data_IF_604130124694
#
_entry.id   IF_604130124694
#
_cell.length_a   1.000
_cell.length_b   1.000
_cell.length_c   1.000
_cell.angle_alpha   90.00
_cell.angle_beta   90.00
_cell.angle_gamma   90.00
#
_symmetry.space_group_name_H-M   'P 1'
#
loop_
_entity.id
_entity.type
_entity.pdbx_description
1 polymer ?
#
# COMPACT_ATOMS: atom_id res chain seq x y z
N UNK A 1 2.22 -23.86 -3.12
CA UNK A 1 1.11 -23.80 -2.03
C UNK A 1 0.77 -23.31 -0.99
N UNK A 2 0.62 -21.73 -0.57
CA UNK A 2 0.86 -21.08 0.60
C UNK A 2 -0.96 -21.52 0.92
N UNK A 3 -0.51 -22.59 2.03
CA UNK A 3 -1.69 -22.79 2.85
C UNK A 3 -1.73 -21.87 3.37
N UNK A 4 -3.83 -21.64 3.75
CA UNK A 4 -3.89 -20.24 4.09
C UNK A 4 -3.60 -21.15 6.02
N UNK A 5 -3.23 -19.78 6.45
CA UNK A 5 -2.93 -19.82 8.13
C UNK A 5 -4.46 -20.42 9.02
N UNK A 6 -4.85 -20.50 10.21
CA UNK A 6 -5.84 -19.97 10.95
C UNK A 6 -5.53 -19.24 12.05
N UNK A 7 -6.43 -18.55 12.22
CA UNK A 7 -6.52 -17.42 13.26
C UNK A 7 -7.56 -17.72 14.62
N UNK A 8 -7.46 -17.55 15.38
CA UNK A 8 -8.26 -17.85 16.54
C UNK A 8 -8.01 -16.56 17.70
N UNK A 9 -9.06 -15.81 18.31
CA UNK A 9 -9.14 -15.08 19.18
C UNK A 9 -10.10 -15.63 20.36
N UNK A 10 -9.30 -15.46 21.25
CA UNK A 10 -10.36 -15.71 22.72
C UNK A 10 -10.38 -14.72 23.79
N UNK A 11 -11.21 -14.66 24.23
CA UNK A 11 -11.45 -14.31 25.52
C UNK A 11 -11.72 -14.82 26.92
N UNK A 12 -11.41 -13.93 27.93
CA UNK A 12 -11.69 -15.03 29.45
C UNK A 12 -13.02 -14.39 30.21
N UNK A 13 -13.79 -14.83 30.25
CA UNK A 13 -14.92 -14.59 30.34
C UNK A 13 -15.09 -15.83 31.99
N UNK A 14 -15.71 -15.32 33.31
CA UNK A 14 -16.10 -15.71 34.23
C UNK A 14 -14.99 -17.09 34.53
N UNK A 15 -13.52 -17.23 34.48
CA UNK A 15 -12.73 -17.74 34.31
C UNK A 15 -12.64 -19.03 33.18
N UNK A 16 -13.50 -18.89 32.07
CA UNK A 16 -14.18 -19.83 31.00
C UNK A 16 -13.13 -19.57 29.37
N UNK A 17 -12.55 -20.09 29.03
CA UNK A 17 -12.27 -19.40 27.95
C UNK A 17 -12.98 -19.37 26.62
N UNK A 18 -13.14 -18.62 25.89
CA UNK A 18 -14.37 -18.59 25.12
C UNK A 18 -13.67 -17.96 23.70
N UNK A 19 -14.28 -18.67 22.53
CA UNK A 19 -13.67 -18.16 21.61
C UNK A 19 -14.56 -17.21 20.40
N UNK A 20 -14.01 -15.70 20.45
CA UNK A 20 -14.71 -15.05 20.24
C UNK A 20 -15.05 -15.51 18.25
N UNK A 21 -13.17 -15.42 17.63
CA UNK A 21 -13.40 -15.14 16.10
C UNK A 21 -12.58 -16.46 16.12
N UNK A 22 -12.96 -17.30 15.04
CA UNK A 22 -11.91 -17.82 13.76
C UNK A 22 -11.99 -18.27 12.27
N UNK A 23 -11.15 -17.62 12.05
CA UNK A 23 -10.57 -17.66 9.91
C UNK A 23 -9.74 -17.78 9.67
N UNK A 24 -9.61 -18.56 8.30
CA UNK A 24 -8.35 -18.41 7.86
C UNK A 24 -7.86 -17.36 7.18
N UNK A 25 -6.33 -17.27 7.13
CA UNK A 25 -5.79 -15.96 6.33
C UNK A 25 -4.61 -16.47 5.58
N UNK A 26 -3.94 -15.26 4.42
CA UNK A 26 -2.81 -15.69 4.50
C UNK A 26 -2.09 -14.54 4.98
N UNK A 27 -2.27 -13.79 4.91
CA UNK A 27 -2.34 -12.23 6.41
C UNK A 27 -2.40 -11.47 6.71
N UNK A 28 -1.99 -10.92 7.92
CA UNK A 28 -3.37 -10.20 8.39
C UNK A 28 -2.20 -8.93 9.51
N UNK A 29 -3.17 -8.11 10.14
CA UNK A 29 -2.68 -6.92 10.68
C UNK A 29 -3.94 -6.77 11.56
N UNK A 30 -3.20 -5.78 12.52
CA UNK A 30 -3.93 -5.31 13.89
C UNK A 30 -3.80 -3.68 13.59
N UNK A 31 -4.83 -2.93 13.19
CA UNK A 31 -5.54 -1.65 13.25
C UNK A 31 -6.63 -1.38 13.82
N UNK A 32 -6.48 -0.24 14.20
CA UNK A 32 -8.00 0.95 14.75
C UNK A 32 -8.39 0.84 13.45
N UNK A 33 -9.53 1.10 12.77
CA UNK A 33 -9.41 1.38 11.45
C UNK A 33 -10.68 2.05 11.31
N UNK A 34 -11.28 1.95 12.21
CA UNK A 34 -12.75 2.80 12.38
C UNK A 34 -12.69 4.17 13.20
N UNK A 35 -11.85 4.42 14.18
CA UNK A 35 -10.86 5.10 14.64
C UNK A 35 -11.80 5.19 16.31
N UNK A 36 -12.29 3.77 17.05
CA UNK A 36 -12.32 3.79 18.32
C UNK A 36 -12.31 3.86 19.34
N UNK A 37 -10.44 3.57 18.95
CA UNK A 37 -9.67 3.34 19.66
C UNK A 37 -9.32 1.82 20.03
N UNK A 38 -10.09 0.80 19.87
CA UNK A 38 -9.60 -0.21 19.83
C UNK A 38 -8.87 -0.79 18.47
N UNK A 39 -8.24 -2.14 18.73
CA UNK A 39 -7.77 -2.83 17.47
C UNK A 39 -8.49 -4.21 17.01
N UNK A 40 -9.11 -3.24 15.58
CA UNK A 40 -8.93 -4.52 14.71
C UNK A 40 -8.54 -5.52 13.84
N UNK A 41 -9.20 -6.75 13.43
CA UNK A 41 -8.35 -7.40 13.02
C UNK A 41 -8.51 -7.52 10.85
N UNK A 42 -7.59 -7.00 10.71
CA UNK A 42 -7.67 -7.32 9.03
C UNK A 42 -6.98 -8.06 8.35
N UNK A 43 -7.37 -9.01 7.60
CA UNK A 43 -6.95 -9.93 7.17
C UNK A 43 -7.35 -10.04 5.59
N UNK A 44 -6.43 -10.87 4.93
CA UNK A 44 -5.67 -11.10 3.29
C UNK A 44 -6.04 -12.46 3.27
N UNK A 45 -6.98 -12.65 2.64
CA UNK A 45 -7.35 -14.38 1.60
C UNK A 45 -6.68 -14.34 0.31
N UNK A 46 -5.94 -14.87 -0.36
CA UNK A 46 -5.18 -14.38 -1.38
C UNK A 46 -5.16 -16.21 -1.94
N UNK A 47 -5.62 -16.34 -3.01
CA UNK A 47 -5.49 -17.50 -3.59
C UNK A 47 -4.70 -17.19 -5.12
N UNK A 48 -3.62 -18.03 -4.71
CA UNK A 48 -2.24 -17.87 -6.07
C UNK A 48 -2.79 -18.35 -7.03
N UNK A 49 -3.64 -19.36 -7.06
CA UNK A 49 -3.94 -20.59 -8.05
C UNK A 49 -5.24 -19.44 -9.49
N UNK A 50 -5.65 -18.96 -8.89
CA UNK A 50 -6.73 -17.72 -8.93
C UNK A 50 -6.09 -16.60 -9.26
N UNK A 51 -5.18 -16.10 -8.74
CA UNK A 51 -4.03 -14.36 -8.27
C UNK A 51 -5.26 -14.14 -8.48
N UNK A 52 -6.02 -14.55 -7.52
CA UNK A 52 -6.85 -13.32 -6.44
C UNK A 52 -7.01 -13.20 -5.19
N UNK A 53 -7.90 -12.22 -4.55
CA UNK A 53 -7.52 -12.23 -3.17
C UNK A 53 -9.09 -11.59 -2.30
N UNK A 54 -8.97 -10.88 -1.51
CA UNK A 54 -10.24 -10.33 -0.63
C UNK A 54 -9.46 -9.85 0.86
N UNK A 55 -10.11 -8.52 0.91
CA UNK A 55 -9.80 -8.22 2.51
C UNK A 55 -10.98 -8.35 2.98
N UNK A 56 -10.79 -8.73 4.82
CA UNK A 56 -11.99 -8.97 5.62
C UNK A 56 -11.40 -7.93 6.44
N UNK A 57 -12.18 -7.10 7.43
CA UNK A 57 -12.35 -6.44 8.30
C UNK A 57 -13.14 -6.64 9.44
N UNK A 58 -12.85 -7.22 10.32
CA UNK A 58 -13.43 -7.77 11.91
C UNK A 58 -13.27 -6.53 12.49
N UNK A 59 -14.02 -5.74 13.14
CA UNK A 59 -13.96 -4.63 13.82
C UNK A 59 -14.18 -5.14 15.37
N UNK A 60 -13.84 -4.92 16.59
CA UNK A 60 -14.03 -5.02 17.75
C UNK A 60 -15.14 -4.02 18.30
N UNK A 61 -16.41 -4.39 18.48
CA UNK A 61 -17.39 -3.32 18.86
C UNK A 61 -17.44 -4.05 20.66
N UNK A 62 -17.52 -3.46 21.42
CA UNK A 62 -17.81 -3.87 22.53
C UNK A 62 -17.04 -5.49 23.40
N UNK A 63 -16.38 -5.31 22.85
CA UNK A 63 -15.47 -6.70 22.56
C UNK A 63 -16.22 -8.08 22.04
N UNK A 64 -16.37 -7.74 21.40
CA UNK A 64 -17.16 -8.42 19.81
C UNK A 64 -16.28 -8.37 18.72
N UNK A 65 -16.47 -9.06 17.60
CA UNK A 65 -16.17 -8.84 15.96
C UNK A 65 -16.98 -8.67 15.75
N UNK A 66 -17.35 -7.99 14.95
CA UNK A 66 -18.06 -7.75 13.69
C UNK A 66 -17.43 -7.77 12.02
N UNK A 67 -18.55 -8.44 11.23
CA UNK A 67 -17.51 -8.45 10.56
C UNK A 67 -18.17 -7.55 9.09
N UNK A 68 -16.78 -6.49 8.19
CA UNK A 68 -17.43 -5.74 7.94
C UNK A 68 -17.85 -6.67 6.32
N UNK A 69 -18.47 -6.22 5.61
CA UNK A 69 -18.74 -6.19 3.89
C UNK A 69 -17.21 -6.59 3.14
N UNK A 70 -16.81 -7.83 3.00
CA UNK A 70 -15.58 -7.74 2.35
C UNK A 70 -14.90 -6.87 0.64
N UNK A 71 -13.73 -6.78 0.67
CA UNK A 71 -13.18 -5.52 -0.35
C UNK A 71 -12.33 -6.53 -1.13
N UNK A 72 -12.26 -6.62 -2.45
CA UNK A 72 -11.40 -7.45 -3.00
C UNK A 72 -9.72 -6.13 -3.50
N UNK A 73 -9.34 -7.15 -3.41
CA UNK A 73 -7.66 -7.08 -3.93
C UNK A 73 -7.97 -7.05 -5.42
N UNK A 74 -6.73 -6.11 -5.90
CA UNK A 74 -6.32 -6.19 -7.42
C UNK A 74 -6.52 -7.71 -7.99
N UNK A 75 -6.71 -8.53 -9.24
CA UNK A 75 -6.86 -9.69 -9.95
C UNK A 75 -5.45 -9.72 -10.26
N UNK A 76 -4.87 -10.60 -10.99
CA UNK A 76 -3.80 -11.45 -11.77
C UNK A 76 -2.75 -10.79 -10.44
N UNK A 77 -2.47 -10.40 -8.97
CA UNK A 77 -1.91 -10.10 -8.39
C UNK A 77 -0.66 -11.96 -8.28
N UNK A 78 0.47 -11.76 -8.06
CA UNK A 78 1.23 -13.11 -7.23
C UNK A 78 1.88 -13.66 -6.72
N UNK A 79 1.41 -12.69 -5.42
CA UNK A 79 1.71 -12.75 -3.98
C UNK A 79 1.88 -11.44 -3.76
N UNK A 80 1.51 -11.69 -1.83
CA UNK A 80 1.47 -10.12 -1.29
C UNK A 80 3.33 -10.16 -0.79
N UNK A 81 3.47 -8.80 -1.07
CA UNK A 81 5.23 -8.35 -0.53
C UNK A 81 4.94 -7.46 0.67
N UNK A 82 4.08 -6.82 1.29
CA UNK A 82 4.52 -5.53 2.18
C UNK A 82 2.77 -4.81 2.83
N UNK A 83 2.82 -5.46 3.86
CA UNK A 83 1.51 -4.95 4.45
C UNK A 83 2.07 -3.31 5.14
N UNK A 84 1.34 -2.53 4.94
CA UNK A 84 1.86 -1.45 6.27
C UNK A 84 0.40 -0.91 6.47
N UNK A 85 0.43 -0.62 7.52
CA UNK A 85 -0.73 0.10 8.41
C UNK A 85 -0.22 1.91 8.07
N UNK A 86 -1.33 3.06 8.04
CA UNK A 86 -0.99 4.15 8.46
C UNK A 86 -2.55 4.89 8.00
N UNK A 87 -2.16 6.25 7.60
CA UNK A 87 -3.26 7.04 7.30
C UNK A 87 -3.04 7.69 6.22
N UNK A 88 -4.47 7.44 5.29
CA UNK A 88 -4.81 8.59 4.05
C UNK A 88 -4.39 10.11 4.22
N UNK A 89 -5.50 10.36 5.36
CA UNK A 89 -5.99 11.65 6.33
C UNK A 89 -5.69 11.67 7.56
N UNK A 90 -5.89 12.57 7.99
CA UNK A 90 -5.50 12.81 9.70
C UNK A 90 -6.48 12.01 10.20
N UNK A 91 -7.94 11.65 9.37
CA UNK A 91 -8.82 10.69 10.41
C UNK A 91 -9.46 9.86 9.35
N UNK A 92 -7.99 9.14 8.57
CA UNK A 92 -9.02 8.14 8.14
C UNK A 92 -7.67 6.98 7.99
N UNK A 93 -7.64 5.92 9.03
CA UNK A 93 -6.78 5.10 9.10
C UNK A 93 -7.02 4.10 7.84
N UNK A 94 -5.82 3.26 7.30
CA UNK A 94 -5.96 2.19 6.40
C UNK A 94 -4.86 1.42 6.24
N UNK A 95 -4.86 0.50 5.42
CA UNK A 95 -3.98 -0.63 5.20
C UNK A 95 -3.57 -0.71 3.88
N UNK A 96 -2.74 -0.59 3.66
CA UNK A 96 -1.37 -0.72 2.05
C UNK A 96 -0.93 -2.08 2.18
N UNK A 97 -1.64 -2.58 1.06
CA UNK A 97 -0.83 -3.78 0.81
C UNK A 97 -0.63 -3.34 -0.75
N UNK A 98 1.32 -4.07 -1.01
CA UNK A 98 1.92 -3.88 -1.74
C UNK A 98 2.13 -5.58 -2.63
N UNK A 99 1.44 -5.81 -3.64
CA UNK A 99 1.29 -7.21 -3.93
C UNK A 99 2.31 -7.54 -5.35
N UNK A 100 3.08 -8.35 -5.85
CA UNK A 100 3.78 -8.75 -7.07
C UNK A 100 2.81 -8.71 -8.38
N UNK A 101 2.63 -7.89 -9.49
CA UNK A 101 1.92 -8.16 -10.33
C UNK A 101 2.63 -8.76 -11.36
N UNK A 102 3.67 -8.44 -11.47
CA UNK A 102 4.34 -9.81 -12.78
C UNK A 102 5.62 -9.44 -12.20
N UNK A 103 6.94 -9.74 -12.82
CA UNK A 103 8.35 -10.39 -12.15
C UNK A 103 8.87 -9.14 -12.33
N UNK A 104 8.56 -7.95 -12.74
CA UNK A 104 8.74 -6.52 -12.68
C UNK A 104 8.21 -5.16 -12.13
N UNK A 105 6.95 -5.81 -11.86
CA UNK A 105 6.32 -4.79 -11.47
C UNK A 105 5.34 -5.29 -10.13
N UNK A 106 5.16 -4.14 -9.20
CA UNK A 106 4.37 -4.20 -8.31
C UNK A 106 2.90 -3.04 -7.81
N UNK A 107 1.79 -3.90 -7.63
CA UNK A 107 0.53 -2.88 -7.41
C UNK A 107 0.14 -2.57 -5.91
N UNK A 108 -0.34 -1.44 -5.51
CA UNK A 108 -0.66 -1.37 -4.11
C UNK A 108 -2.10 -0.82 -3.82
N UNK A 109 -2.87 -2.17 -2.87
CA UNK A 109 -3.91 -1.74 -2.90
C UNK A 109 -4.38 -1.10 -1.75
N UNK A 110 -5.09 -0.53 -1.24
CA UNK A 110 -5.01 0.54 -0.33
C UNK A 110 -6.75 0.50 0.30
N UNK A 111 -6.93 -0.33 1.69
CA UNK A 111 -7.91 -0.60 1.97
C UNK A 111 -8.49 0.55 3.33
N UNK A 112 -9.42 0.93 3.31
CA UNK A 112 -10.02 1.86 4.62
C UNK A 112 -11.51 1.88 4.60
N UNK A 113 -11.66 1.97 6.02
CA UNK A 113 -12.92 1.55 6.50
C UNK A 113 -13.52 3.06 6.82
N UNK A 114 -15.08 3.65 6.09
CA UNK A 114 -15.33 4.93 6.83
C UNK A 114 -16.78 4.91 6.64
N UNK A 115 -17.49 5.36 7.61
CA UNK A 115 -18.94 5.82 7.53
C UNK A 115 -19.87 4.11 7.20
N UNK A 116 -19.32 3.15 7.35
CA UNK A 116 -19.78 1.74 7.53
C UNK A 116 -19.90 0.86 6.40
N UNK A 117 -18.41 1.38 5.34
CA UNK A 117 -18.05 0.98 4.51
C UNK A 117 -16.83 0.42 4.62
N UNK A 118 -16.26 -0.40 4.29
CA UNK A 118 -15.14 -1.04 4.27
C UNK A 118 -14.66 -1.57 2.15
N UNK A 119 -13.09 -0.87 1.86
CA UNK A 119 -13.13 -0.93 0.68
C UNK A 119 -11.83 -0.39 -0.02
N UNK A 120 -11.36 -1.12 -1.19
CA UNK A 120 -10.19 -0.83 -1.47
C UNK A 120 -10.32 0.44 -2.23
N UNK A 121 -10.06 1.70 -1.36
CA UNK A 121 -9.83 3.12 -2.03
C UNK A 121 -9.22 3.45 -3.58
N UNK A 122 -8.29 2.73 -3.65
CA UNK A 122 -7.39 2.60 -4.77
C UNK A 122 -8.03 2.02 -6.02
N UNK A 123 -8.79 1.27 -6.25
CA UNK A 123 -9.25 0.03 -7.18
C UNK A 123 -10.43 1.32 -8.30
N UNK A 124 -9.75 1.26 -9.51
CA UNK A 124 -11.09 2.01 -10.53
C UNK A 124 -12.60 1.06 -10.74
N UNK A 125 -12.96 1.04 -11.52
CA UNK A 125 -14.26 0.66 -12.01
C UNK A 125 -13.75 -0.86 -12.60
N UNK A 126 -12.47 -1.02 -13.20
CA UNK A 126 -12.07 -2.37 -13.25
C UNK A 126 -11.53 -3.53 -12.06
N UNK A 127 -12.12 -3.22 -11.30
CA UNK A 127 -11.57 -3.88 -10.20
C UNK A 127 -9.73 -3.73 -9.54
N UNK A 128 -9.26 -3.14 -10.25
CA UNK A 128 -7.41 -2.82 -9.90
C UNK A 128 -7.37 -1.15 -9.55
N UNK A 129 -6.17 -1.59 -8.89
CA UNK A 129 -5.47 -0.48 -8.48
C UNK A 129 -4.54 -0.11 -9.49
N UNK A 130 -4.96 0.54 -10.69
CA UNK A 130 -3.87 0.37 -11.90
C UNK A 130 -3.15 1.67 -11.61
N UNK A 131 -3.44 3.01 -10.99
CA UNK A 131 -2.70 3.76 -10.34
C UNK A 131 -1.75 3.94 -9.94
N UNK A 132 -1.79 2.60 -8.99
CA UNK A 132 -0.71 2.44 -8.36
C UNK A 132 0.72 1.20 -8.65
N UNK A 133 0.41 0.61 -9.97
CA UNK A 133 0.78 -0.36 -10.65
C UNK A 133 2.28 0.76 -10.95
N UNK A 134 3.76 -0.23 -10.49
CA UNK A 134 4.60 0.38 -11.01
C UNK A 134 6.16 -0.61 -11.09
N UNK A 135 7.04 -0.20 -12.33
CA UNK A 135 7.93 -1.24 -12.83
C UNK A 135 8.84 -1.25 -11.71
N UNK A 136 8.86 -0.95 -10.35
CA UNK A 136 9.92 -0.50 -9.30
C UNK A 136 9.46 -1.22 -7.87
N UNK A 137 10.29 -1.65 -7.04
CA UNK A 137 9.83 -2.26 -6.15
C UNK A 137 9.97 -0.97 -4.97
N UNK A 138 9.48 0.08 -5.34
CA UNK A 138 9.23 1.19 -4.23
C UNK A 138 8.09 1.25 -3.51
N UNK A 139 8.01 1.30 -2.01
CA UNK A 139 6.79 0.79 -1.37
C UNK A 139 6.13 2.30 -0.49
N UNK A 140 4.60 1.98 -0.70
CA UNK A 140 4.76 3.42 0.25
C UNK A 140 5.29 3.79 1.66
N UNK A 141 5.28 4.86 1.67
CA UNK A 141 5.80 5.57 3.18
C UNK A 141 5.36 6.82 3.49
N UNK A 142 5.57 7.05 4.49
CA UNK A 142 5.07 8.38 5.46
C UNK A 142 6.71 9.33 5.19
N UNK A 143 6.56 9.87 3.26
CA UNK A 143 7.96 10.34 3.05
C UNK A 143 8.32 11.92 3.36
N UNK A 144 7.61 12.39 3.81
CA UNK A 144 7.62 13.68 4.66
C UNK A 144 7.60 14.52 5.98
N UNK A 145 7.29 12.87 6.70
CA UNK A 145 6.83 13.12 8.08
C UNK A 145 5.80 13.72 8.74
N UNK A 146 4.83 13.65 8.13
CA UNK A 146 3.88 14.55 8.08
C UNK A 146 2.48 13.80 8.70
N UNK A 147 3.11 12.45 8.72
CA UNK A 147 2.21 10.96 9.97
C UNK A 147 0.65 10.75 8.69
N UNK A 148 0.64 10.68 7.11
CA UNK A 148 0.04 10.45 6.36
C UNK A 148 1.28 9.54 5.29
N UNK A 149 0.80 8.44 4.62
CA UNK A 149 1.42 7.44 3.51
C UNK A 149 0.76 8.21 2.14
N UNK A 150 2.47 8.12 1.83
CA UNK A 150 2.20 8.33 0.54
C UNK A 150 2.22 7.01 -0.29
N UNK A 151 2.06 7.39 -1.86
CA UNK A 151 2.32 6.30 -2.69
C UNK A 151 3.11 7.26 -3.77
N UNK A 152 4.20 5.94 -3.93
CA UNK A 152 5.12 6.17 -5.11
C UNK A 152 4.93 6.38 -6.59
N UNK A 153 4.59 7.15 -7.37
CA UNK A 153 4.48 7.02 -8.98
C UNK A 153 5.89 7.49 -9.85
N UNK A 154 6.66 6.12 -10.42
CA UNK A 154 7.35 6.77 -10.87
C UNK A 154 7.16 7.89 -12.46
N UNK A 155 8.58 8.70 -12.63
CA UNK A 155 8.08 9.75 -13.73
C UNK A 155 9.56 10.19 -14.16
N UNK A 156 9.59 9.53 -15.77
CA UNK A 156 10.83 9.40 -16.31
C UNK A 156 11.04 10.38 -17.24
N UNK A 157 11.90 11.73 -16.44
CA UNK A 157 12.29 12.86 -16.77
C UNK A 157 12.76 12.97 -18.14
N UNK A 158 13.01 14.05 -19.12
CA UNK A 158 13.41 14.13 -20.18
C UNK A 158 14.76 13.39 -20.60
N UNK A 159 15.33 13.05 -20.98
CA UNK A 159 16.79 12.46 -21.64
C UNK A 159 17.50 13.38 -22.16
N UNK A 160 18.81 13.38 -22.14
CA UNK A 160 19.50 14.20 -23.14
C UNK A 160 20.06 13.06 -23.89
N UNK A 161 19.76 11.85 -23.53
CA UNK A 161 20.73 10.67 -24.19
C UNK A 161 19.31 9.69 -24.71
N UNK A 162 18.58 9.90 -25.80
CA UNK A 162 17.84 8.77 -26.61
C UNK A 162 18.57 7.13 -25.88
N UNK A 163 19.25 7.27 -25.89
CA UNK A 163 19.92 5.88 -26.47
C UNK A 163 20.55 5.60 -25.12
N UNK A 164 21.17 6.28 -24.17
CA UNK A 164 21.53 6.02 -22.86
C UNK A 164 20.58 5.65 -21.56
N UNK A 165 21.22 5.51 -20.27
CA UNK A 165 20.12 4.74 -19.25
C UNK A 165 19.60 5.76 -18.67
N UNK A 166 18.06 4.87 -18.96
CA UNK A 166 16.89 6.22 -18.29
C UNK A 166 16.91 6.27 -16.72
N UNK A 167 17.07 7.23 -16.05
CA UNK A 167 16.42 6.98 -14.72
C UNK A 167 15.08 7.37 -14.21
N UNK A 168 14.56 7.41 -13.48
CA UNK A 168 13.00 7.79 -12.82
C UNK A 168 13.22 8.92 -11.57
N UNK A 169 12.65 9.59 -11.83
CA UNK A 169 12.31 10.23 -10.11
C UNK A 169 10.80 9.45 -10.01
N UNK A 170 10.87 9.90 -8.43
CA UNK A 170 9.36 9.04 -7.70
C UNK A 170 8.50 10.77 -7.25
N UNK A 171 7.35 10.94 -7.83
CA UNK A 171 6.56 11.69 -7.82
C UNK A 171 5.43 10.38 -6.51
N UNK A 172 5.45 11.26 -4.93
CA UNK A 172 4.54 10.93 -3.91
C UNK A 172 3.60 12.08 -3.70
N UNK A 173 2.45 10.99 -3.44
CA UNK A 173 1.04 11.71 -3.61
C UNK A 173 0.45 10.64 -2.49
N UNK A 174 -0.66 11.36 -1.36
CA UNK A 174 -1.53 11.07 -0.96
C UNK A 174 -2.59 10.13 -1.77
N UNK A 175 -3.24 9.69 -1.40
CA UNK A 175 -4.56 9.47 -2.31
C UNK A 175 -5.79 9.89 -1.19
N UNK A 176 -7.30 10.00 -1.64
CA UNK A 176 -8.19 10.56 -0.75
C UNK A 176 -9.31 9.36 -0.91
N UNK A 177 -9.99 9.19 -0.01
CA UNK A 177 -11.20 8.44 -0.24
C UNK A 177 -11.95 8.08 -0.90
N UNK A 178 -11.73 9.16 -2.00
CA UNK A 178 -12.42 9.53 -3.58
C UNK A 178 -11.64 8.98 -4.91
N UNK A 179 -10.47 8.20 -4.19
CA UNK A 179 -9.43 7.92 -5.35
C UNK A 179 -8.33 8.93 -5.97
N UNK A 180 -9.29 10.53 -5.47
CA UNK A 180 -8.11 11.58 -6.37
C UNK A 180 -6.75 11.56 -5.28
N UNK A 181 -5.97 11.84 -6.41
CA UNK A 181 -4.27 11.93 -6.08
C UNK A 181 -3.83 13.21 -5.80
N UNK A 182 -2.85 13.62 -4.41
CA UNK A 182 -2.49 15.09 -4.15
C UNK A 182 -1.28 14.43 -4.06
N UNK A 183 -0.82 15.68 -5.29
CA UNK A 183 0.91 15.55 -5.51
C UNK A 183 1.41 15.91 -3.63
N UNK A 184 2.34 15.36 -3.29
CA UNK A 184 3.05 16.32 -1.84
C UNK A 184 4.81 16.32 -2.38
N UNK A 185 5.24 15.52 -2.81
CA UNK A 185 7.32 15.47 -2.89
C UNK A 185 7.60 15.13 -3.99
N UNK A 186 8.85 15.34 -4.86
CA UNK A 186 9.03 14.70 -6.15
C UNK A 186 10.44 14.56 -5.49
N UNK A 187 11.13 13.48 -5.41
CA UNK A 187 12.09 12.47 -5.07
C UNK A 187 13.21 12.27 -5.91
N UNK A 188 14.25 12.33 -6.17
CA UNK A 188 15.32 11.16 -6.66
C UNK A 188 16.06 10.32 -5.87
N UNK A 189 15.96 9.22 -6.42
CA UNK A 189 16.68 8.13 -5.39
C UNK A 189 17.67 7.38 -6.08
N UNK A 190 19.19 7.03 -5.23
CA UNK A 190 19.74 6.15 -5.57
C UNK A 190 19.59 4.67 -4.79
N UNK A 191 19.40 4.09 -5.50
CA UNK A 191 18.98 2.24 -4.54
C UNK A 191 19.90 1.73 -4.34
N UNK A 192 21.52 2.29 -4.65
CA UNK A 192 22.64 1.42 -4.65
C UNK A 192 23.29 2.51 -3.83
N UNK A 193 22.91 3.41 -3.54
CA UNK A 193 24.04 4.53 -2.76
C UNK A 193 22.87 4.65 -1.35
N UNK A 194 21.44 3.97 -1.07
CA UNK A 194 20.62 3.94 0.19
C UNK A 194 20.46 5.61 0.13
N UNK A 195 20.18 6.17 -0.36
CA UNK A 195 19.91 7.95 -0.17
C UNK A 195 19.05 8.29 -1.25
N UNK A 196 18.15 9.50 -0.84
CA UNK A 196 17.21 10.20 -1.79
C UNK A 196 17.13 11.53 -1.53
N UNK A 197 17.57 12.58 -2.48
CA UNK A 197 17.19 13.71 -2.50
C UNK A 197 15.81 14.33 -3.18
N UNK A 198 15.25 15.29 -2.38
CA UNK A 198 13.70 16.25 -2.75
C UNK A 198 14.19 17.28 -3.78
N UNK A 199 13.20 16.80 -4.68
CA UNK A 199 13.42 17.82 -5.79
C UNK A 199 12.53 18.83 -5.93
N UNK A 200 12.55 20.23 -5.67
CA UNK A 200 11.70 20.57 -6.06
C UNK A 200 11.00 20.30 -7.16
N UNK A 201 9.36 21.10 -6.84
CA UNK A 201 8.14 20.94 -8.02
C UNK A 201 8.47 21.35 -9.26
N UNK A 202 9.02 22.04 -9.52
CA UNK A 202 9.07 22.79 -10.59
C UNK A 202 10.47 22.06 -11.70
N UNK A 203 11.12 21.51 -10.85
CA UNK A 203 12.14 20.51 -11.51
C UNK A 203 11.61 18.91 -12.04
N UNK A 204 10.48 18.63 -11.62
CA UNK A 204 9.92 17.40 -12.01
C UNK A 204 10.00 17.10 -13.35
N UNK A 205 9.84 18.05 -14.56
CA UNK A 205 9.06 18.13 -15.80
C UNK A 205 10.60 18.99 -16.89
N UNK A 206 11.71 19.47 -15.65
CA UNK A 206 12.72 20.69 -16.30
C UNK A 206 13.78 19.52 -16.27
N UNK A 207 14.07 18.92 -15.41
CA UNK A 207 15.62 18.37 -15.31
C UNK A 207 15.32 17.05 -15.94
N UNK A 208 17.29 16.68 -16.36
CA UNK A 208 17.77 15.64 -16.75
C UNK A 208 18.24 14.96 -15.52
N UNK A 209 18.07 13.54 -15.67
CA UNK A 209 19.26 12.79 -14.69
C UNK A 209 20.12 11.88 -15.44
N UNK A 210 21.37 12.00 -15.26
CA UNK A 210 22.61 11.39 -16.48
C UNK A 210 23.53 10.49 -15.65
N UNK A 211 24.17 9.78 -15.35
CA UNK A 211 25.41 9.19 -14.90
C UNK A 211 26.55 10.34 -15.40
N UNK A 212 27.82 10.65 -14.50
CA UNK A 212 28.93 11.29 -14.90
C UNK A 212 29.85 10.59 -14.42
N UNK A 213 30.67 10.31 -15.72
CA UNK A 213 31.76 9.49 -15.70
C UNK A 213 33.08 10.34 -14.69
N UNK A 214 33.21 11.81 -14.59
CA UNK A 214 33.85 12.43 -14.00
C UNK A 214 34.17 12.56 -12.90
N UNK A 215 32.70 11.93 -12.21
CA UNK A 215 32.38 11.86 -10.29
C UNK A 215 31.52 10.54 -10.25
N UNK A 216 32.66 9.56 -9.87
CA UNK A 216 31.34 8.71 -9.33
C UNK A 216 30.22 8.88 -8.94
N UNK A 217 28.91 9.35 -10.04
CA UNK A 217 27.94 10.00 -9.53
C UNK A 217 26.43 10.23 -10.25
N UNK A 218 25.51 10.69 -10.42
CA UNK A 218 24.85 10.86 -11.03
C UNK A 218 24.26 12.53 -11.00
N UNK A 219 24.18 12.78 -12.22
CA UNK A 219 24.01 14.35 -12.70
C UNK A 219 22.62 14.67 -12.98
#
# INVERSE_FOLDING_TARGET
NQALQALSVYTLTDGRVVELLSANYSEYTLADLDGDGQKDIFLLRFDPEQRTGVAELYRCVDGQFERAPEASMSAGVEGIKRILTGYLSYDVPAVFVASVYDAESIVTDVFAYRGGVFQNVSATDTGMSVQTVRNYFVYAADIDSDGLIELPQLVTPPSSDPNGEQYSIIRWYNLTLGGAQRIKRTTYHSFSGGWYVTLPDEWAESITVSRSDEVSGVR
#
